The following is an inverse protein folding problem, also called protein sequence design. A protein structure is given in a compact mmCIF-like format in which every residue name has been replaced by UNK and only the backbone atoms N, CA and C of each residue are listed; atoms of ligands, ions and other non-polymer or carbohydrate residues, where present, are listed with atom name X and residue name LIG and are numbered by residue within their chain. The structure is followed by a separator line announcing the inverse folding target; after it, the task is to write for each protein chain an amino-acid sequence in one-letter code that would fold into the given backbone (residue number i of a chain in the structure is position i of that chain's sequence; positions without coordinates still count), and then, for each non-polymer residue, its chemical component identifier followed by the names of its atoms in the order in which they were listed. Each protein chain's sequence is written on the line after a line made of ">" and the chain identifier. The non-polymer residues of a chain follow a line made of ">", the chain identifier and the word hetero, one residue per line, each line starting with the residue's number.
data_IF_526964163298
#
_entry.id   IF_526964163298
#
_cell.length_a   1.000
_cell.length_b   1.000
_cell.length_c   1.000
_cell.angle_alpha   90.00
_cell.angle_beta   90.00
_cell.angle_gamma   90.00
#
_symmetry.space_group_name_H-M   'P 1'
#
loop_
_entity.id
_entity.type
_entity.pdbx_description
1 polymer ?
#
# COMPACT_ATOMS: atom_id res chain seq x y z
N UNK A 1 -13.95 21.76 -86.11
CA UNK A 1 -14.33 22.75 -84.95
C UNK A 1 -15.13 22.16 -83.49
N UNK A 2 -14.01 21.51 -82.53
CA UNK A 2 -15.04 21.43 -81.60
C UNK A 2 -14.79 22.28 -80.50
N UNK A 3 -15.75 22.87 -79.67
CA UNK A 3 -15.83 23.21 -78.28
C UNK A 3 -15.79 22.60 -77.38
N UNK A 4 -14.90 22.28 -76.98
CA UNK A 4 -14.65 22.10 -75.79
C UNK A 4 -15.36 23.02 -74.21
N UNK A 5 -16.51 22.54 -73.95
CA UNK A 5 -17.39 22.46 -72.62
C UNK A 5 -16.49 23.08 -71.27
N UNK A 6 -15.94 24.00 -70.56
CA UNK A 6 -15.57 23.90 -69.76
C UNK A 6 -16.63 24.18 -68.62
N UNK A 7 -16.18 22.81 -67.86
CA UNK A 7 -17.29 22.44 -66.82
C UNK A 7 -16.58 23.60 -65.42
N UNK A 8 -17.39 24.55 -65.02
CA UNK A 8 -17.24 24.94 -64.18
C UNK A 8 -17.73 24.77 -63.18
N UNK A 9 -16.60 23.70 -61.87
CA UNK A 9 -16.53 23.04 -60.68
C UNK A 9 -16.91 24.38 -59.84
N UNK A 10 -17.84 24.65 -59.64
CA UNK A 10 -18.19 25.75 -58.35
C UNK A 10 -18.29 24.55 -56.83
N UNK A 11 -17.19 24.82 -56.65
CA UNK A 11 -16.72 24.01 -55.16
C UNK A 11 -17.63 24.73 -53.98
N UNK A 12 -18.61 24.51 -54.34
CA UNK A 12 -19.76 24.96 -52.77
C UNK A 12 -19.12 24.70 -51.66
N UNK A 13 -18.69 25.72 -50.79
CA UNK A 13 -17.78 25.01 -49.63
C UNK A 13 -19.12 24.78 -48.83
N UNK A 14 -19.20 23.84 -47.67
CA UNK A 14 -20.11 23.65 -47.01
C UNK A 14 -20.39 24.59 -46.02
N UNK A 15 -21.21 25.04 -46.01
CA UNK A 15 -21.84 25.92 -45.33
C UNK A 15 -21.88 25.68 -43.88
N UNK A 16 -20.80 25.56 -42.94
CA UNK A 16 -21.08 25.46 -41.67
C UNK A 16 -22.24 26.04 -40.85
N UNK A 17 -23.05 25.65 -40.77
CA UNK A 17 -23.91 25.71 -39.81
C UNK A 17 -23.36 26.46 -38.73
N UNK A 18 -23.97 27.84 -38.27
CA UNK A 18 -23.68 28.17 -36.89
C UNK A 18 -24.15 27.58 -35.52
N UNK A 19 -24.98 27.16 -35.54
CA UNK A 19 -25.82 25.97 -34.72
C UNK A 19 -24.68 24.80 -34.18
N UNK A 20 -23.85 24.31 -35.79
CA UNK A 20 -23.05 22.85 -35.16
C UNK A 20 -21.96 23.83 -34.68
N UNK A 21 -21.53 25.15 -35.20
CA UNK A 21 -20.27 25.22 -34.22
C UNK A 21 -20.44 26.00 -33.03
N UNK A 22 -21.54 26.23 -32.93
CA UNK A 22 -21.84 26.30 -31.21
C UNK A 22 -22.07 25.12 -30.61
N UNK A 23 -22.54 24.11 -31.07
CA UNK A 23 -23.00 22.90 -30.15
C UNK A 23 -21.33 22.38 -29.98
N UNK A 24 -20.58 22.39 -31.26
CA UNK A 24 -19.04 21.89 -30.71
C UNK A 24 -18.52 22.24 -29.97
N UNK A 25 -18.68 23.72 -30.08
CA UNK A 25 -18.23 24.44 -28.83
C UNK A 25 -18.36 23.99 -27.51
N UNK A 26 -19.97 24.23 -26.85
CA UNK A 26 -19.89 23.77 -26.08
C UNK A 26 -19.89 22.20 -25.51
N UNK A 27 -20.40 21.01 -26.61
CA UNK A 27 -20.04 19.39 -26.42
C UNK A 27 -18.10 19.54 -25.92
N UNK A 28 -17.29 20.37 -26.71
CA UNK A 28 -15.45 20.09 -26.09
C UNK A 28 -15.53 20.82 -24.67
N UNK A 29 -15.88 21.80 -24.65
CA UNK A 29 -16.57 22.16 -23.07
C UNK A 29 -16.58 21.58 -21.83
N UNK A 30 -17.46 20.71 -22.16
CA UNK A 30 -18.51 20.07 -21.24
C UNK A 30 -17.25 19.12 -20.92
N UNK A 31 -17.07 18.00 -22.35
CA UNK A 31 -15.81 17.07 -22.42
C UNK A 31 -14.82 17.35 -21.52
N UNK A 32 -14.32 18.79 -21.76
CA UNK A 32 -13.20 19.11 -20.59
C UNK A 32 -13.53 18.99 -18.95
N UNK A 33 -14.38 19.71 -19.04
CA UNK A 33 -14.68 19.54 -17.56
C UNK A 33 -15.22 18.22 -16.74
N UNK A 34 -15.40 17.32 -17.95
CA UNK A 34 -15.94 16.17 -16.92
C UNK A 34 -14.71 15.42 -17.13
N UNK A 35 -13.92 15.95 -18.14
CA UNK A 35 -12.24 15.01 -17.93
C UNK A 35 -11.50 15.91 -16.71
N UNK A 36 -11.74 17.02 -16.49
CA UNK A 36 -11.01 17.77 -15.01
C UNK A 36 -11.46 17.26 -13.63
N UNK A 37 -13.05 16.75 -13.78
CA UNK A 37 -13.73 16.16 -12.65
C UNK A 37 -13.11 14.63 -12.74
N UNK A 38 -13.16 14.04 -13.67
CA UNK A 38 -13.03 12.42 -13.43
C UNK A 38 -11.42 12.41 -12.62
N UNK A 39 -10.35 13.65 -13.24
CA UNK A 39 -8.82 13.75 -13.09
C UNK A 39 -9.44 13.70 -11.35
N UNK A 40 -9.67 14.71 -10.83
CA UNK A 40 -9.77 15.21 -9.25
C UNK A 40 -10.03 14.58 -8.53
N UNK A 41 -11.55 13.73 -8.89
CA UNK A 41 -12.01 12.45 -8.18
C UNK A 41 -10.87 11.49 -8.31
N UNK A 42 -10.44 11.26 -8.75
CA UNK A 42 -9.25 10.09 -9.11
C UNK A 42 -8.08 10.51 -7.96
N UNK A 43 -7.65 11.80 -7.94
CA UNK A 43 -6.46 11.95 -6.85
C UNK A 43 -7.08 12.27 -5.47
N UNK A 44 -8.19 12.92 -5.41
CA UNK A 44 -9.12 12.45 -3.89
C UNK A 44 -9.32 11.28 -3.73
N UNK A 45 -9.65 10.14 -4.37
CA UNK A 45 -9.57 8.83 -4.08
C UNK A 45 -8.34 8.72 -3.90
N UNK A 46 -7.47 8.51 -4.69
CA UNK A 46 -6.33 7.71 -4.44
C UNK A 46 -5.27 8.48 -3.06
N UNK A 47 -5.61 9.89 -2.69
CA UNK A 47 -5.22 10.26 -1.64
C UNK A 47 -6.11 10.10 0.02
N UNK A 48 -7.14 9.63 -0.16
CA UNK A 48 -7.93 8.78 0.77
C UNK A 48 -7.69 7.83 1.04
N UNK A 49 -7.56 6.50 0.18
CA UNK A 49 -7.10 5.54 0.30
C UNK A 49 -5.78 5.24 0.70
N UNK A 50 -4.82 6.17 0.68
CA UNK A 50 -3.34 6.20 1.30
C UNK A 50 -3.70 6.34 3.09
N UNK A 51 -4.61 7.41 2.88
CA UNK A 51 -4.42 7.99 4.42
C UNK A 51 -5.09 6.71 5.03
N UNK A 52 -6.70 5.73 4.66
CA UNK A 52 -6.97 5.10 5.19
C UNK A 52 -6.00 4.00 5.34
N UNK A 53 -5.27 3.50 4.66
CA UNK A 53 -4.47 2.40 4.72
C UNK A 53 -2.91 2.31 5.76
N UNK A 54 -2.67 3.90 5.73
CA UNK A 54 -2.06 4.34 6.74
C UNK A 54 -2.14 4.31 8.02
N UNK A 55 -3.76 4.41 7.90
CA UNK A 55 -4.71 4.41 9.34
C UNK A 55 -4.94 2.50 9.93
N UNK A 56 -5.30 2.02 9.22
CA UNK A 56 -5.40 0.81 9.60
C UNK A 56 -4.18 -0.01 9.59
N UNK A 57 -3.08 0.29 9.19
CA UNK A 57 -1.58 -0.27 9.80
C UNK A 57 -1.08 0.23 11.02
N UNK A 58 -1.50 1.55 11.32
CA UNK A 58 -0.94 2.06 12.32
C UNK A 58 -1.68 1.22 13.54
N UNK A 59 -3.13 1.30 13.63
CA UNK A 59 -4.02 0.40 14.48
C UNK A 59 -3.41 -1.04 14.36
N UNK A 60 -2.99 -1.82 13.42
CA UNK A 60 -2.48 -3.22 13.71
C UNK A 60 -1.45 -2.92 13.91
N UNK A 61 -0.46 -1.67 14.15
CA UNK A 61 1.07 -1.82 14.80
C UNK A 61 0.57 -1.42 15.90
N UNK A 62 0.06 -0.82 16.27
CA UNK A 62 -0.80 -0.25 18.02
C UNK A 62 -0.58 -1.68 18.92
N UNK A 63 -1.58 -2.13 17.92
CA UNK A 63 -2.53 -3.37 18.44
C UNK A 63 -1.16 -4.78 18.83
N UNK A 64 -0.65 -4.90 17.80
CA UNK A 64 1.01 -5.79 17.92
C UNK A 64 1.59 -5.27 18.75
N UNK A 65 1.85 -3.99 19.20
CA UNK A 65 2.63 -3.36 20.30
C UNK A 65 2.19 -3.74 21.41
N UNK A 66 0.96 -3.43 21.94
CA UNK A 66 0.65 -3.61 23.18
C UNK A 66 1.03 -4.89 23.12
N UNK A 67 0.73 -5.95 22.49
CA UNK A 67 0.85 -7.59 22.52
C UNK A 67 1.93 -8.00 22.51
N UNK A 68 2.46 -7.58 22.32
CA UNK A 68 4.55 -7.60 21.98
C UNK A 68 4.97 -7.25 23.68
N UNK A 69 4.51 -5.83 24.27
CA UNK A 69 4.76 -5.75 25.20
C UNK A 69 4.08 -6.40 26.46
N UNK A 70 2.77 -7.09 26.62
CA UNK A 70 2.04 -7.90 26.99
C UNK A 70 3.15 -9.14 27.18
N UNK A 71 2.93 -9.60 26.33
CA UNK A 71 4.47 -10.75 26.46
C UNK A 71 5.77 -10.62 26.91
N UNK A 72 6.20 -9.47 26.45
CA UNK A 72 7.45 -9.27 27.10
C UNK A 72 7.53 -8.76 28.64
N UNK A 73 6.31 -8.94 29.37
CA UNK A 73 6.20 -8.39 31.14
C UNK A 73 6.14 -9.82 31.21
N UNK A 74 6.03 -10.52 30.50
CA UNK A 74 5.33 -12.52 31.12
C UNK A 74 7.06 -12.86 30.71
N UNK A 75 8.00 -12.47 29.70
CA UNK A 75 9.26 -12.79 29.90
C UNK A 75 9.99 -12.66 28.48
N UNK A 76 11.44 -12.50 28.33
CA UNK A 76 11.70 -12.16 26.97
C UNK A 76 11.40 -12.82 26.20
N UNK A 77 10.61 -12.19 24.67
CA UNK A 77 10.43 -12.82 23.41
C UNK A 77 11.68 -13.44 22.88
N UNK A 78 12.57 -12.49 23.08
CA UNK A 78 14.18 -13.24 22.14
C UNK A 78 13.91 -14.00 22.27
N UNK A 79 14.27 -15.04 22.32
CA UNK A 79 15.00 -16.75 22.59
C UNK A 79 16.30 -16.39 22.09
N UNK A 80 16.99 -16.20 23.50
CA UNK A 80 18.45 -17.02 23.49
C UNK A 80 18.24 -18.25 23.08
N UNK A 81 18.95 -19.30 22.83
CA UNK A 81 19.28 -20.54 22.24
C UNK A 81 18.93 -21.15 24.00
N UNK A 82 17.83 -21.72 23.87
CA UNK A 82 17.50 -22.48 25.10
C UNK A 82 16.20 -21.94 25.70
N UNK A 83 15.70 -20.88 25.24
CA UNK A 83 14.38 -20.00 26.09
C UNK A 83 13.44 -20.69 26.15
N UNK A 84 12.21 -20.15 26.34
CA UNK A 84 10.84 -20.65 26.64
C UNK A 84 10.07 -20.53 25.01
N UNK A 85 10.83 -21.78 24.31
CA UNK A 85 9.75 -22.24 23.03
C UNK A 85 7.64 -22.25 23.73
N UNK A 86 7.46 -21.87 24.55
CA UNK A 86 6.00 -21.64 24.72
C UNK A 86 5.85 -20.16 24.75
N UNK A 87 6.48 -19.45 25.11
CA UNK A 87 5.98 -17.79 25.08
C UNK A 87 5.80 -17.38 23.68
N UNK A 88 7.15 -17.82 22.84
CA UNK A 88 7.31 -17.40 21.65
C UNK A 88 6.00 -18.01 20.54
N UNK A 89 5.81 -19.63 20.96
CA UNK A 89 4.82 -19.59 20.19
C UNK A 89 3.31 -19.16 20.56
N UNK A 90 2.91 -18.97 21.79
CA UNK A 90 1.84 -17.97 21.76
C UNK A 90 1.92 -16.88 21.60
N UNK A 91 3.26 -16.04 21.25
CA UNK A 91 3.04 -14.62 20.75
C UNK A 91 2.68 -14.86 19.31
N UNK A 92 3.19 -15.86 18.50
CA UNK A 92 3.21 -16.05 17.53
C UNK A 92 1.76 -16.56 16.77
N UNK A 93 0.79 -17.30 17.71
CA UNK A 93 -0.08 -17.72 17.62
C UNK A 93 -1.29 -16.30 17.77
N UNK A 94 -0.78 -15.37 18.97
CA UNK A 94 -1.08 -14.23 18.95
C UNK A 94 -1.25 -13.13 18.03
N UNK A 95 -0.18 -13.14 17.34
CA UNK A 95 0.09 -12.21 15.80
C UNK A 95 -0.59 -13.04 14.95
N UNK A 96 -0.49 -14.31 14.39
CA UNK A 96 -1.55 -14.91 13.40
C UNK A 96 -3.08 -14.43 13.45
N UNK A 97 -3.67 -13.68 14.51
CA UNK A 97 -4.91 -13.26 14.25
C UNK A 97 -4.78 -11.98 13.63
N UNK A 98 -3.54 -10.94 13.67
CA UNK A 98 -3.61 -10.09 12.57
C UNK A 98 -3.37 -10.32 11.39
N UNK A 99 -3.19 -11.49 10.96
CA UNK A 99 -3.30 -11.90 9.65
C UNK A 99 -4.62 -11.87 9.02
N UNK A 100 -4.68 -13.22 10.06
CA UNK A 100 -6.35 -13.14 10.07
C UNK A 100 -7.69 -12.59 9.78
N UNK A 101 -7.52 -11.72 10.56
CA UNK A 101 -8.37 -10.50 10.62
C UNK A 101 -7.94 -9.26 9.84
N UNK A 102 -6.88 -8.99 9.29
CA UNK A 102 -6.67 -7.98 9.08
C UNK A 102 -5.79 -7.34 7.69
N UNK A 103 -5.88 -8.84 7.09
CA UNK A 103 -4.77 -9.60 5.93
C UNK A 103 -3.86 -8.55 6.19
N UNK A 104 -3.02 -8.93 7.22
CA UNK A 104 -1.42 -8.19 7.70
C UNK A 104 -0.93 -8.77 8.09
N UNK A 105 -0.10 -8.48 7.78
CA UNK A 105 1.73 -9.40 8.20
C UNK A 105 2.29 -8.85 9.54
N UNK A 106 2.52 -9.30 10.20
CA UNK A 106 3.30 -8.65 11.48
C UNK A 106 4.63 -9.53 11.76
N UNK A 107 5.89 -8.87 11.06
CA UNK A 107 7.48 -9.12 11.40
C UNK A 107 7.61 -8.66 13.13
N UNK A 108 8.61 -9.23 13.51
CA UNK A 108 9.32 -8.70 14.63
C UNK A 108 10.58 -9.04 14.57
N UNK A 109 11.35 -8.29 14.78
CA UNK A 109 13.28 -8.36 14.59
C UNK A 109 13.52 -7.74 15.80
N UNK A 110 14.89 -8.07 16.09
CA UNK A 110 16.06 -7.86 17.37
C UNK A 110 16.64 -6.53 16.96
N UNK A 111 17.76 -5.95 17.62
CA UNK A 111 18.33 -5.13 17.48
C UNK A 111 19.24 -5.19 16.57
N UNK A 112 20.21 -5.98 15.55
CA UNK A 112 20.67 -5.96 14.93
C UNK A 112 19.59 -6.41 13.62
N UNK A 113 18.64 -6.44 13.70
CA UNK A 113 17.98 -6.56 12.44
C UNK A 113 17.38 -7.68 11.99
N UNK A 114 17.68 -9.11 12.87
CA UNK A 114 17.41 -10.21 12.42
C UNK A 114 16.31 -10.43 12.86
N UNK A 115 15.83 -11.51 11.78
CA UNK A 115 13.74 -11.02 12.01
C UNK A 115 13.32 -12.84 12.87
N UNK A 116 12.84 -12.50 14.35
CA UNK A 116 13.03 -13.11 14.71
C UNK A 116 11.72 -14.06 14.92
N UNK A 117 10.65 -13.39 14.43
CA UNK A 117 9.17 -14.13 14.08
C UNK A 117 8.59 -13.65 12.69
N UNK A 118 7.94 -13.80 12.50
CA UNK A 118 6.62 -13.65 11.33
C UNK A 118 5.45 -14.21 10.92
N UNK A 119 4.15 -13.53 10.73
CA UNK A 119 3.33 -14.37 10.42
C UNK A 119 3.21 -14.12 8.79
N UNK A 120 2.95 -15.12 8.26
CA UNK A 120 2.96 -15.67 7.26
C UNK A 120 4.06 -16.11 6.16
N UNK A 121 3.90 -16.23 4.83
CA UNK A 121 5.07 -16.86 4.14
C UNK A 121 5.44 -16.28 3.06
N UNK A 122 5.99 -14.60 3.13
CA UNK A 122 6.01 -14.09 1.89
C UNK A 122 7.31 -13.57 2.53
N UNK A 123 8.05 -13.74 3.69
CA UNK A 123 9.38 -13.17 4.19
C UNK A 123 9.98 -14.10 3.90
N UNK A 124 11.70 -13.88 3.21
CA UNK A 124 12.33 -14.55 2.83
C UNK A 124 13.64 -14.88 3.84
N UNK A 125 13.55 -16.50 3.70
CA UNK A 125 14.48 -17.60 5.27
C UNK A 125 15.68 -16.77 6.04
N UNK A 126 16.07 -15.87 5.31
CA UNK A 126 17.53 -14.88 5.89
C UNK A 126 17.18 -13.48 5.57
N UNK A 127 16.58 -13.12 5.73
CA UNK A 127 15.72 -11.38 5.42
C UNK A 127 16.39 -10.57 6.62
N UNK A 128 16.37 -9.95 6.56
CA UNK A 128 17.14 -8.71 7.93
C UNK A 128 16.66 -7.37 7.45
N UNK A 129 16.20 -6.56 8.63
CA UNK A 129 15.78 -5.88 8.55
C UNK A 129 16.59 -4.38 8.03
N UNK A 130 16.46 -3.79 6.61
CA UNK A 130 17.70 -2.53 6.51
C UNK A 130 18.04 -1.92 7.22
N UNK A 131 19.28 -1.56 7.40
CA UNK A 131 20.12 -0.28 8.52
C UNK A 131 19.53 0.96 8.30
N UNK A 132 19.19 1.83 6.86
CA UNK A 132 18.52 2.95 7.10
C UNK A 132 17.12 2.59 7.72
N UNK A 133 16.20 1.80 7.79
CA UNK A 133 15.21 2.06 8.68
C UNK A 133 15.04 1.24 10.19
N UNK A 134 16.51 0.60 10.40
CA UNK A 134 17.03 0.59 12.34
C UNK A 134 16.76 2.25 12.43
N UNK A 135 17.56 2.99 11.87
CA UNK A 135 18.37 4.16 12.33
C UNK A 135 17.03 5.54 12.04
N UNK A 136 16.40 5.07 11.11
CA UNK A 136 15.26 6.19 11.20
C UNK A 136 13.88 5.52 12.41
N UNK A 137 14.08 4.49 12.86
CA UNK A 137 13.31 4.03 13.95
C UNK A 137 13.99 4.26 15.42
N UNK A 138 15.30 4.35 15.65
CA UNK A 138 16.00 3.99 16.50
C UNK A 138 16.08 6.31 16.44
N UNK A 139 15.63 6.64 15.73
CA UNK A 139 15.43 8.08 16.04
C UNK A 139 13.83 8.52 17.12
N UNK A 140 13.31 7.31 17.55
CA UNK A 140 11.71 7.34 17.92
C UNK A 140 10.71 7.94 16.89
N UNK A 141 10.76 7.61 15.61
CA UNK A 141 9.79 7.75 14.32
C UNK A 141 9.43 6.45 13.94
N UNK A 142 7.86 6.06 13.92
CA UNK A 142 7.28 5.21 13.12
C UNK A 142 7.03 5.22 11.99
N UNK A 143 7.89 4.26 11.18
CA UNK A 143 8.69 4.14 9.72
C UNK A 143 6.84 3.95 9.03
N UNK A 144 6.69 4.57 7.71
CA UNK A 144 5.59 4.25 6.64
C UNK A 144 6.27 3.94 5.50
N UNK A 145 6.07 2.90 4.78
CA UNK A 145 6.85 2.96 3.62
C UNK A 145 5.95 1.69 2.59
N UNK A 146 6.14 1.59 1.46
CA UNK A 146 5.61 0.74 -0.01
C UNK A 146 7.12 0.22 -0.70
N UNK A 147 6.73 -1.07 -0.52
CA UNK A 147 7.62 -1.66 -1.17
C UNK A 147 8.25 -3.15 -0.95
N UNK A 148 9.45 -3.60 -0.49
CA UNK A 148 9.56 -5.14 -0.50
C UNK A 148 10.93 -5.44 0.49
N UNK A 149 10.91 -3.87 1.45
CA UNK A 149 11.81 -3.51 2.42
C UNK A 149 12.92 -4.17 2.26
N UNK A 150 13.69 -4.17 0.86
CA UNK A 150 15.17 -4.41 0.25
C UNK A 150 15.14 -6.05 0.13
N UNK A 151 14.10 -6.62 -0.31
CA UNK A 151 14.12 -8.20 -0.69
C UNK A 151 13.52 -8.97 0.47
N UNK A 152 13.16 -8.29 1.46
CA UNK A 152 13.00 -8.86 2.75
C UNK A 152 11.58 -10.24 2.77
N UNK A 153 10.90 -9.04 1.49
CA UNK A 153 9.56 -9.62 1.89
C UNK A 153 9.06 -9.67 -0.07
N UNK A 154 8.79 -10.64 -0.35
CA UNK A 154 8.81 -11.20 -1.78
C UNK A 154 7.91 -10.10 -2.85
N UNK A 155 6.71 -10.09 -2.22
CA UNK A 155 5.94 -8.65 -2.76
C UNK A 155 5.82 -7.52 -2.23
N UNK A 156 5.27 -6.38 -2.88
CA UNK A 156 5.14 -5.18 -2.58
C UNK A 156 3.98 -5.23 -1.21
N UNK A 157 4.40 -4.38 -0.07
CA UNK A 157 3.77 -3.94 0.87
C UNK A 157 3.59 -2.64 0.87
N UNK A 158 2.25 -2.38 1.57
CA UNK A 158 2.63 -1.06 2.55
C UNK A 158 2.78 -1.77 3.93
N UNK A 159 3.97 -1.01 4.59
CA UNK A 159 4.53 -1.20 5.65
C UNK A 159 5.08 -0.52 7.04
N UNK A 160 4.24 -0.87 8.36
CA UNK A 160 4.21 0.49 8.50
C UNK A 160 5.71 -0.14 10.27
N UNK A 161 6.26 0.33 10.59
CA UNK A 161 7.54 -0.12 11.79
C UNK A 161 7.30 0.63 12.89
N UNK A 162 7.60 0.13 14.18
CA UNK A 162 8.24 1.18 15.13
C UNK A 162 8.76 -0.07 16.09
N UNK A 163 9.96 0.71 16.93
CA UNK A 163 11.08 0.36 17.57
C UNK A 163 9.91 -0.04 18.86
N UNK A 164 9.97 -1.06 19.72
CA UNK A 164 9.02 -2.00 20.84
C UNK A 164 10.29 -2.34 21.17
N UNK A 165 10.15 -2.39 22.61
CA UNK A 165 10.62 -3.29 23.99
C UNK A 165 10.53 -5.19 24.17
N UNK A 166 11.38 -5.34 24.18
CA UNK A 166 10.82 -7.20 23.65
C UNK A 166 11.06 -7.86 25.01
N UNK A 167 11.08 -7.26 26.38
CA UNK A 167 11.14 -7.96 27.47
C UNK A 167 12.81 -7.86 27.95
N UNK A 168 13.14 -6.99 28.26
CA UNK A 168 14.64 -6.60 28.41
C UNK A 168 15.51 -6.12 27.33
N UNK A 169 15.16 -6.70 26.19
CA UNK A 169 15.54 -6.21 24.73
C UNK A 169 14.94 -5.37 23.99
N UNK A 170 15.97 -4.19 22.96
CA UNK A 170 14.92 -3.33 22.12
C UNK A 170 15.44 -4.31 20.94
N UNK A 171 13.97 -4.17 19.96
CA UNK A 171 13.83 -4.37 18.81
C UNK A 171 12.99 -3.50 17.97
N UNK A 172 12.30 -4.27 16.74
CA UNK A 172 11.79 -3.87 15.99
C UNK A 172 10.54 -4.42 15.76
N UNK A 173 9.23 -3.80 15.26
CA UNK A 173 8.00 -4.54 15.01
C UNK A 173 7.22 -3.77 13.88
N UNK A 174 7.00 -4.54 12.81
CA UNK A 174 6.55 -4.26 11.46
C UNK A 174 4.97 -4.79 11.51
N UNK A 175 4.10 -4.46 10.97
CA UNK A 175 2.98 -4.57 10.44
C UNK A 175 3.15 -4.11 8.91
N UNK A 176 2.46 -5.19 7.91
CA UNK A 176 2.58 -5.49 6.45
C UNK A 176 0.79 -5.53 5.80
N UNK A 177 0.55 -4.56 4.91
CA UNK A 177 -0.38 -5.07 4.19
C UNK A 177 -0.22 -5.00 2.63
N UNK A 178 -0.59 -6.28 1.80
CA UNK A 178 0.03 -6.18 0.39
C UNK A 178 -0.96 -5.37 -0.50
N UNK A 179 -0.50 -4.76 -1.62
CA UNK A 179 -0.67 -3.58 -2.35
C UNK A 179 -2.11 -4.52 -3.16
N UNK A 180 -1.69 -5.78 -3.74
CA UNK A 180 -2.50 -6.02 -4.34
C UNK A 180 -3.74 -6.85 -4.36
N UNK A 181 -4.17 -6.57 -2.39
CA UNK A 181 -5.39 -6.65 -2.53
C UNK A 181 -6.43 -5.95 -2.47
N UNK A 182 -5.96 -4.66 -3.17
CA UNK A 182 -6.50 -3.74 -3.60
C UNK A 182 -7.15 -3.79 -5.29
N UNK A 183 -6.27 -5.00 -5.56
CA UNK A 183 -6.29 -4.56 -7.46
C UNK A 183 -7.38 -5.91 -7.52
N UNK A 184 -7.29 -7.04 -6.55
CA UNK A 184 -8.06 -8.07 -6.56
C UNK A 184 -9.90 -7.31 -6.42
N UNK A 185 -9.84 -6.65 -5.38
CA UNK A 185 -11.30 -5.67 -4.57
C UNK A 185 -11.30 -4.95 -5.91
N UNK A 186 -10.80 -4.30 -6.55
CA UNK A 186 -11.39 -3.87 -7.85
C UNK A 186 -12.16 -4.19 -8.82
N UNK A 187 -11.17 -5.43 -9.11
CA UNK A 187 -11.75 -6.70 -10.31
C UNK A 187 -12.55 -7.30 -9.85
N UNK A 188 -13.19 -7.51 -8.13
CA UNK A 188 -14.23 -8.16 -8.11
C UNK A 188 -15.22 -6.86 -8.38
N UNK A 189 -15.17 -5.54 -8.06
CA UNK A 189 -16.56 -4.97 -8.33
C UNK A 189 -16.99 -4.28 -9.77
N UNK A 190 -15.82 -4.47 -10.83
CA UNK A 190 -15.72 -4.39 -12.43
C UNK A 190 -16.47 -5.37 -12.72
N UNK A 191 -16.73 -6.84 -11.97
CA UNK A 191 -17.21 -7.85 -12.56
C UNK A 191 -18.33 -8.48 -12.23
N UNK A 192 -19.22 -6.95 -11.21
CA UNK A 192 -20.73 -6.97 -11.23
C UNK A 192 -21.19 -6.40 -11.98
#
# INVERSE_FOLDING_TARGET
>A
MCCAKKEENNGAAPLRSVSGEVFATFASLLLVALVLMCMLQTGLSCAYFAQERKSALTAVLDGATAMAETYASEGNIVTLPGGDNELVERAKTGFELFNTSSDALVLVADRDGNILMHTGKDVAESAKIPQNLQEEMDSGKDIFLMGTMDDTLHDKYYIAGRRVNLGGSEGYLFAATPIHALAVYIRSILTM
#
